data_IF_254287223669
#
_entry.id   IF_254287223669
#
_cell.length_a   1.000
_cell.length_b   1.000
_cell.length_c   1.000
_cell.angle_alpha   90.00
_cell.angle_beta   90.00
_cell.angle_gamma   90.00
#
_symmetry.space_group_name_H-M   'P 1'
#
loop_
_entity.id
_entity.type
_entity.pdbx_description
1 polymer ?
#
# COMPACT_ATOMS: atom_id res chain seq x y z
N UNK A 1 53.10 26.03 -40.15
CA UNK A 1 52.58 24.88 -40.43
C UNK A 1 51.31 24.91 -39.89
N UNK A 2 49.96 25.26 -40.03
CA UNK A 2 49.05 25.65 -40.22
C UNK A 2 48.14 24.09 -39.38
N UNK A 3 47.31 23.86 -38.99
CA UNK A 3 45.89 23.14 -39.18
C UNK A 3 44.97 24.05 -37.77
N UNK A 4 44.01 24.51 -38.34
CA UNK A 4 42.80 24.82 -37.26
C UNK A 4 42.12 23.27 -37.29
N UNK A 5 41.53 23.06 -36.04
CA UNK A 5 40.48 22.47 -36.31
C UNK A 5 39.47 23.08 -35.24
N UNK A 6 38.75 23.64 -35.16
CA UNK A 6 37.01 24.18 -35.12
C UNK A 6 36.80 23.03 -34.67
N UNK A 7 36.41 22.12 -34.13
CA UNK A 7 35.29 21.07 -33.96
C UNK A 7 33.85 21.48 -33.44
N UNK A 8 32.80 22.02 -34.44
CA UNK A 8 31.61 21.95 -34.27
C UNK A 8 31.08 21.13 -33.36
N UNK A 9 31.14 21.78 -31.64
CA UNK A 9 30.29 20.73 -31.25
C UNK A 9 28.61 21.00 -31.53
N UNK A 10 27.89 20.04 -32.33
CA UNK A 10 26.51 20.13 -32.17
C UNK A 10 25.84 19.77 -31.04
N UNK A 11 25.77 20.40 -30.22
CA UNK A 11 24.97 20.26 -28.90
C UNK A 11 23.48 19.27 -28.94
N UNK A 12 23.71 17.92 -28.99
CA UNK A 12 22.39 17.01 -28.91
C UNK A 12 21.37 17.61 -28.35
N UNK A 13 19.89 18.31 -29.10
CA UNK A 13 18.92 18.72 -28.42
C UNK A 13 18.57 17.63 -28.08
N UNK A 14 18.64 16.96 -26.99
CA UNK A 14 18.22 16.23 -25.92
C UNK A 14 16.47 16.62 -26.13
N UNK A 15 15.78 15.76 -26.76
CA UNK A 15 14.63 15.98 -26.69
C UNK A 15 13.54 16.47 -25.76
N UNK A 16 13.68 17.74 -25.60
CA UNK A 16 12.92 18.25 -23.89
C UNK A 16 11.12 17.44 -24.33
N UNK A 17 11.19 16.94 -25.19
CA UNK A 17 9.38 15.70 -25.16
C UNK A 17 9.76 14.86 -24.58
N UNK A 18 10.56 14.16 -24.91
CA UNK A 18 11.32 13.02 -24.38
C UNK A 18 11.67 13.00 -22.86
N UNK A 19 12.11 14.08 -22.28
CA UNK A 19 12.23 14.31 -20.85
C UNK A 19 10.97 14.71 -19.96
N UNK A 20 10.18 15.59 -20.98
CA UNK A 20 8.61 15.45 -20.60
C UNK A 20 7.81 14.37 -20.31
N UNK A 21 7.96 13.42 -21.27
CA UNK A 21 7.24 12.06 -21.20
C UNK A 21 7.59 11.09 -20.38
N UNK A 22 9.27 11.29 -20.08
CA UNK A 22 9.95 10.36 -18.65
C UNK A 22 9.27 10.95 -17.54
N UNK A 23 9.61 12.39 -16.99
CA UNK A 23 8.69 13.18 -16.06
C UNK A 23 6.87 12.73 -15.93
N UNK A 24 6.78 12.79 -17.15
CA UNK A 24 5.28 12.36 -16.65
C UNK A 24 5.15 10.33 -16.20
N UNK A 25 5.93 9.94 -16.83
CA UNK A 25 6.16 8.17 -16.79
C UNK A 25 6.23 8.51 -14.81
N UNK A 26 7.08 9.28 -14.87
CA UNK A 26 7.66 9.19 -13.52
C UNK A 26 7.01 9.31 -11.89
N UNK A 27 6.21 10.42 -12.98
CA UNK A 27 4.82 10.66 -11.79
C UNK A 27 3.59 9.76 -11.90
N UNK A 28 3.57 9.64 -12.88
CA UNK A 28 2.11 8.23 -12.58
C UNK A 28 2.28 7.57 -11.81
N UNK A 29 3.91 6.73 -12.34
CA UNK A 29 4.56 5.37 -11.28
C UNK A 29 4.39 6.02 -10.22
N UNK A 30 4.82 7.03 -9.31
CA UNK A 30 5.02 8.08 -7.82
C UNK A 30 3.57 7.42 -7.45
N UNK A 31 2.48 8.58 -8.88
CA UNK A 31 0.81 8.05 -7.83
C UNK A 31 0.27 6.93 -7.92
N UNK A 32 0.80 6.31 -8.74
CA UNK A 32 0.82 4.54 -8.73
C UNK A 32 0.96 3.92 -7.23
N UNK A 33 2.12 3.73 -6.94
CA UNK A 33 2.93 3.80 -5.98
C UNK A 33 2.19 4.33 -4.77
N UNK A 34 2.24 5.17 -4.79
CA UNK A 34 1.09 6.24 -3.42
C UNK A 34 0.14 5.42 -3.40
N UNK A 35 -0.37 5.23 -4.19
CA UNK A 35 -2.26 4.97 -3.84
C UNK A 35 -1.89 3.40 -3.43
N UNK A 36 -0.99 2.74 -3.72
CA UNK A 36 -0.34 1.04 -3.54
C UNK A 36 0.02 1.61 -2.10
N UNK A 37 0.66 2.28 -1.59
CA UNK A 37 1.06 2.25 -0.65
C UNK A 37 0.08 2.77 0.70
N UNK A 38 -0.92 3.47 0.28
CA UNK A 38 -2.01 4.16 0.77
C UNK A 38 -3.03 2.57 1.43
N UNK A 39 -2.81 1.91 0.81
CA UNK A 39 -3.38 0.97 0.68
C UNK A 39 -2.31 -0.23 1.63
N UNK A 40 -1.72 0.59 2.27
CA UNK A 40 -1.03 -0.33 3.36
C UNK A 40 -1.71 -1.40 4.06
N UNK A 41 -1.40 -2.67 3.46
CA UNK A 41 -2.38 -3.41 4.27
C UNK A 41 -1.96 -3.49 5.74
N UNK A 42 -2.86 -3.42 6.33
CA UNK A 42 -2.52 -2.95 7.66
C UNK A 42 -1.07 -4.19 8.62
N UNK A 43 -0.60 -3.95 9.27
CA UNK A 43 0.74 -4.86 9.62
C UNK A 43 0.07 -6.14 10.06
N UNK A 44 -0.12 -7.27 10.32
CA UNK A 44 -0.03 -8.90 11.13
C UNK A 44 0.12 -7.99 12.63
N UNK A 45 0.84 -7.44 13.17
CA UNK A 45 0.88 -6.88 14.15
C UNK A 45 -0.57 -5.99 14.86
N UNK A 46 -0.42 -5.27 13.97
CA UNK A 46 -2.25 -3.98 14.30
C UNK A 46 -3.36 -5.28 14.03
N UNK A 47 -3.21 -5.76 13.19
CA UNK A 47 -4.20 -6.66 13.37
C UNK A 47 -4.31 -7.48 14.57
N UNK A 48 -3.44 -8.16 14.81
CA UNK A 48 -3.39 -8.91 16.00
C UNK A 48 -3.64 -8.09 17.51
N UNK A 49 -3.35 -6.90 17.48
CA UNK A 49 -3.09 -6.21 18.49
C UNK A 49 -5.10 -5.69 18.89
N UNK A 50 -5.29 -5.25 17.57
CA UNK A 50 -7.45 -4.86 17.64
C UNK A 50 -8.36 -6.08 17.72
N UNK A 51 -7.56 -7.39 17.42
CA UNK A 51 -8.89 -8.72 17.49
C UNK A 51 -8.17 -9.24 19.04
N UNK A 52 -6.99 -8.59 19.62
CA UNK A 52 -6.62 -9.48 21.16
C UNK A 52 -7.72 -8.50 21.82
N UNK A 53 -7.78 -7.47 21.64
CA UNK A 53 -8.47 -6.01 22.87
C UNK A 53 -9.55 -6.48 22.36
N UNK A 54 -10.75 -7.23 21.91
CA UNK A 54 -12.04 -7.45 21.60
C UNK A 54 -12.43 -8.60 22.92
N UNK A 55 -13.08 -8.31 24.11
CA UNK A 55 -13.36 -8.94 24.90
C UNK A 55 -14.14 -10.36 25.11
N UNK A 56 -13.97 -11.32 25.15
CA UNK A 56 -14.69 -12.80 25.06
C UNK A 56 -14.47 -13.17 23.84
N UNK A 57 -13.22 -13.02 23.29
CA UNK A 57 -13.03 -13.57 22.07
C UNK A 57 -11.69 -14.84 22.60
N UNK A 58 -11.84 -15.97 22.06
CA UNK A 58 -10.68 -16.83 22.28
C UNK A 58 -9.65 -17.13 21.53
N UNK A 59 -8.17 -17.39 22.06
CA UNK A 59 -7.29 -17.26 21.60
C UNK A 59 -7.36 -17.96 20.35
N UNK A 60 -7.54 -19.22 19.92
CA UNK A 60 -7.88 -19.75 18.75
C UNK A 60 -8.64 -18.88 17.71
N UNK A 61 -9.64 -18.11 18.01
CA UNK A 61 -10.36 -17.77 16.98
C UNK A 61 -9.87 -16.10 16.88
N UNK A 62 -8.45 -15.58 17.98
CA UNK A 62 -8.35 -14.22 17.71
C UNK A 62 -6.77 -14.86 16.63
N UNK A 63 -6.29 -15.81 16.45
CA UNK A 63 -5.34 -16.34 15.45
C UNK A 63 -5.96 -16.84 14.48
N UNK A 64 -7.00 -17.36 14.51
CA UNK A 64 -8.24 -17.65 13.16
C UNK A 64 -8.25 -16.18 12.24
N UNK A 65 -8.83 -15.42 13.49
CA UNK A 65 -9.34 -13.97 12.78
C UNK A 65 -8.06 -13.22 12.02
N UNK A 66 -6.51 -12.84 12.97
CA UNK A 66 -6.06 -12.70 12.34
C UNK A 66 -5.55 -13.05 11.32
N UNK A 67 -5.66 -14.25 10.91
CA UNK A 67 -5.24 -14.99 9.95
C UNK A 67 -6.20 -14.76 8.59
N UNK A 68 -7.13 -14.56 9.36
CA UNK A 68 -8.56 -13.97 7.79
C UNK A 68 -8.17 -12.99 7.59
N UNK A 69 -8.06 -11.67 8.57
CA UNK A 69 -8.03 -10.11 7.88
C UNK A 69 -6.75 -9.73 7.78
N UNK A 70 -5.52 -11.01 7.44
CA UNK A 70 -4.29 -10.81 7.14
C UNK A 70 -4.49 -10.85 5.24
N UNK A 71 -5.85 -11.30 5.00
CA UNK A 71 -6.14 -11.79 3.57
C UNK A 71 -7.48 -10.80 2.98
N UNK A 72 -7.74 -10.01 4.16
CA UNK A 72 -9.25 -9.57 4.08
C UNK A 72 -9.22 -7.96 4.43
N UNK A 73 -8.27 -7.31 3.86
CA UNK A 73 -8.02 -5.89 4.37
C UNK A 73 -8.93 -4.92 4.89
N UNK A 74 -10.23 -5.38 3.67
CA UNK A 74 -11.36 -4.33 4.04
C UNK A 74 -12.31 -4.40 5.02
N UNK A 75 -11.93 -6.23 5.32
CA UNK A 75 -12.95 -6.20 6.59
C UNK A 75 -12.30 -6.15 8.06
N UNK A 76 -10.76 -5.83 7.79
CA UNK A 76 -10.40 -5.32 9.03
C UNK A 76 -10.51 -4.18 8.81
N UNK A 77 -10.33 -3.10 8.43
CA UNK A 77 -11.14 -1.71 8.03
C UNK A 77 -12.42 -1.26 8.41
N UNK A 78 -13.56 -2.32 8.59
CA UNK A 78 -14.64 -2.60 9.31
C UNK A 78 -14.59 -2.41 10.45
N UNK A 79 -13.73 -3.62 10.95
CA UNK A 79 -13.84 -4.21 12.35
C UNK A 79 -12.81 -2.76 13.05
N UNK A 80 -12.87 -1.92 12.36
CA UNK A 80 -12.08 -0.91 13.22
C UNK A 80 -13.04 0.31 13.61
N UNK A 81 -13.59 0.71 12.69
CA UNK A 81 -14.96 1.31 12.01
C UNK A 81 -15.89 0.51 13.20
N UNK A 82 -16.09 -0.51 13.56
CA UNK A 82 -17.22 -0.58 14.24
C UNK A 82 -17.41 -0.40 15.76
N UNK A 83 -18.14 -0.05 16.44
CA UNK A 83 -18.42 0.05 18.05
C UNK A 83 -18.15 -1.48 18.47
N UNK A 84 -17.20 -1.32 20.17
CA UNK A 84 -17.09 -2.46 20.78
C UNK A 84 -17.93 -3.41 20.85
N UNK A 85 -18.80 -3.07 21.35
CA UNK A 85 -20.04 -4.17 20.95
C UNK A 85 -20.40 -4.95 19.73
N UNK A 86 -19.70 -4.20 18.94
CA UNK A 86 -20.39 -5.51 17.45
C UNK A 86 -19.24 -5.57 17.07
N UNK A 87 -17.95 -5.43 17.58
CA UNK A 87 -16.33 -5.60 17.48
C UNK A 87 -16.70 -7.49 17.12
N UNK A 88 -16.97 -8.51 18.28
CA UNK A 88 -17.27 -9.57 18.57
C UNK A 88 -17.59 -10.29 17.67
N UNK A 89 -18.38 -9.66 17.31
CA UNK A 89 -19.97 -10.89 16.48
C UNK A 89 -19.69 -10.55 14.95
N UNK A 90 -18.93 -9.08 14.75
CA UNK A 90 -18.19 -9.36 14.00
C UNK A 90 -16.81 -9.87 13.10
N UNK A 91 -16.30 -10.56 14.25
CA UNK A 91 -15.01 -11.38 14.32
C UNK A 91 -15.80 -13.00 14.29
N UNK A 92 -16.94 -12.84 14.66
CA UNK A 92 -17.56 -14.11 14.54
C UNK A 92 -18.00 -14.62 13.08
N UNK A 93 -18.81 -13.59 12.92
CA UNK A 93 -18.86 -13.64 11.39
C UNK A 93 -18.01 -14.00 10.55
N UNK A 94 -16.93 -13.23 10.41
CA UNK A 94 -15.73 -13.39 9.98
C UNK A 94 -14.77 -14.90 9.81
N UNK A 95 -15.37 -15.42 11.03
CA UNK A 95 -14.52 -16.73 11.09
C UNK A 95 -15.46 -17.75 10.84
N UNK A 96 -17.14 -17.96 10.66
CA UNK A 96 -17.65 -18.73 10.37
C UNK A 96 -18.12 -18.92 9.10
N UNK A 97 -16.92 -18.05 7.67
CA UNK A 97 -17.06 -18.50 6.44
C UNK A 97 -15.58 -18.62 6.27
#
# INVERSE_FOLDING_TARGET
MSTSTGSVFKKVKKNHLAETVTSFTKSFNEYVQSKINMTSKASGKEIHDVVSNVDGIFLHQVLKAVKKFMNMPDEFQMLKDLREDEKLDWILLCLEE
#
